data_IF_602429718184
#
_entry.id   IF_602429718184
#
_cell.length_a   1.000
_cell.length_b   1.000
_cell.length_c   1.000
_cell.angle_alpha   90.00
_cell.angle_beta   90.00
_cell.angle_gamma   90.00
#
_symmetry.space_group_name_H-M   'P 1'
#
loop_
_entity.id
_entity.type
_entity.pdbx_description
1 polymer ?
#
# COMPACT_ATOMS: atom_id res chain seq x y z
N UNK A 1 -59.69 -69.59 -69.57
CA UNK A 1 -58.87 -69.93 -68.40
C UNK A 1 -58.05 -68.51 -67.74
N UNK A 2 -57.11 -67.28 -68.88
CA UNK A 2 -56.36 -66.44 -68.43
C UNK A 2 -56.82 -65.24 -68.09
N UNK A 3 -58.00 -64.66 -68.23
CA UNK A 3 -58.52 -63.62 -67.91
C UNK A 3 -58.66 -63.78 -66.37
N UNK A 4 -59.15 -64.54 -65.83
CA UNK A 4 -59.40 -64.72 -64.26
C UNK A 4 -58.29 -64.53 -63.38
N UNK A 5 -57.22 -65.30 -63.93
CA UNK A 5 -55.84 -64.89 -63.05
C UNK A 5 -55.68 -63.48 -63.30
N UNK A 6 -55.41 -62.94 -64.19
CA UNK A 6 -55.02 -61.32 -64.34
C UNK A 6 -55.79 -60.30 -63.88
N UNK A 7 -57.27 -61.27 -63.50
CA UNK A 7 -57.73 -60.32 -62.75
C UNK A 7 -57.92 -60.15 -61.36
N UNK A 8 -57.39 -61.69 -60.61
CA UNK A 8 -57.08 -62.05 -59.60
C UNK A 8 -55.63 -60.96 -59.38
N UNK A 9 -54.75 -60.92 -60.11
CA UNK A 9 -53.36 -59.77 -59.97
C UNK A 9 -53.88 -58.83 -59.87
N UNK A 10 -54.44 -58.14 -60.70
CA UNK A 10 -55.08 -56.99 -60.57
C UNK A 10 -55.34 -55.99 -59.47
N UNK A 11 -56.31 -57.23 -58.44
CA UNK A 11 -57.09 -57.11 -57.06
C UNK A 11 -55.78 -56.89 -56.57
N UNK A 12 -55.48 -57.39 -56.60
CA UNK A 12 -53.98 -57.92 -55.43
C UNK A 12 -53.57 -56.39 -55.71
N UNK A 13 -52.93 -56.00 -56.84
CA UNK A 13 -52.28 -55.20 -57.17
C UNK A 13 -52.58 -53.65 -56.41
N UNK A 14 -54.30 -53.67 -56.88
CA UNK A 14 -55.20 -52.54 -56.28
C UNK A 14 -55.20 -52.20 -54.76
N UNK A 15 -55.00 -53.21 -54.30
CA UNK A 15 -55.52 -53.22 -52.73
C UNK A 15 -53.60 -52.75 -51.92
N UNK A 16 -52.83 -53.22 -52.62
CA UNK A 16 -51.11 -52.68 -52.14
C UNK A 16 -51.36 -51.43 -52.67
N UNK A 17 -51.84 -51.10 -53.61
CA UNK A 17 -51.85 -49.42 -54.21
C UNK A 17 -52.63 -48.62 -53.06
N UNK A 18 -53.75 -48.86 -52.54
CA UNK A 18 -54.63 -48.26 -51.32
C UNK A 18 -54.29 -48.68 -50.68
N UNK A 19 -53.46 -49.60 -49.52
CA UNK A 19 -52.55 -49.63 -48.51
C UNK A 19 -51.31 -48.76 -48.39
N UNK A 20 -50.65 -48.70 -49.60
CA UNK A 20 -49.87 -47.45 -49.62
C UNK A 20 -50.04 -46.31 -49.55
N UNK A 21 -51.21 -45.73 -50.23
CA UNK A 21 -51.92 -44.69 -50.21
C UNK A 21 -52.28 -44.22 -48.95
N UNK A 22 -52.87 -45.18 -48.05
CA UNK A 22 -53.40 -44.62 -46.58
C UNK A 22 -51.92 -44.48 -45.56
N UNK A 23 -50.58 -45.61 -46.32
CA UNK A 23 -50.03 -45.51 -45.36
C UNK A 23 -49.31 -43.38 -45.66
N UNK A 24 -49.32 -43.23 -46.89
CA UNK A 24 -48.81 -41.96 -46.82
C UNK A 24 -49.68 -40.66 -46.27
N UNK A 25 -50.75 -40.97 -46.49
CA UNK A 25 -51.52 -39.94 -45.70
C UNK A 25 -51.59 -39.94 -44.47
N UNK A 26 -51.15 -40.79 -43.83
CA UNK A 26 -51.20 -41.03 -41.98
C UNK A 26 -49.81 -40.49 -42.25
N UNK A 27 -48.55 -40.62 -42.89
CA UNK A 27 -47.06 -40.31 -42.85
C UNK A 27 -47.25 -38.59 -42.69
N UNK A 28 -48.00 -38.01 -43.73
CA UNK A 28 -48.02 -36.84 -44.42
C UNK A 28 -48.71 -36.30 -43.11
N UNK A 29 -50.28 -36.68 -42.81
CA UNK A 29 -50.74 -35.50 -41.37
C UNK A 29 -50.06 -35.87 -40.16
N UNK A 30 -49.09 -36.99 -39.96
CA UNK A 30 -48.06 -36.53 -38.99
C UNK A 30 -46.58 -35.90 -39.21
N UNK A 31 -46.34 -35.22 -40.42
CA UNK A 31 -45.54 -34.61 -41.09
C UNK A 31 -45.98 -33.16 -40.81
N UNK A 32 -47.02 -32.62 -41.50
CA UNK A 32 -47.60 -31.73 -41.32
C UNK A 32 -47.64 -30.90 -39.81
N UNK A 33 -47.98 -31.23 -38.42
CA UNK A 33 -47.82 -30.44 -37.46
C UNK A 33 -45.86 -29.79 -37.23
N UNK A 34 -44.97 -30.96 -37.47
CA UNK A 34 -43.65 -31.16 -37.51
C UNK A 34 -43.26 -29.73 -38.32
N UNK A 35 -43.26 -29.42 -39.33
CA UNK A 35 -43.47 -28.80 -40.85
C UNK A 35 -43.63 -27.24 -39.84
N UNK A 36 -44.76 -27.61 -39.86
CA UNK A 36 -45.69 -25.81 -38.84
C UNK A 36 -44.56 -25.73 -37.37
N UNK A 37 -44.45 -26.41 -36.45
CA UNK A 37 -43.46 -26.10 -35.59
C UNK A 37 -42.22 -25.76 -36.09
N UNK A 38 -41.81 -26.45 -36.59
CA UNK A 38 -40.37 -26.08 -37.49
C UNK A 38 -40.04 -24.69 -38.18
N UNK A 39 -41.63 -24.23 -38.76
CA UNK A 39 -41.72 -22.67 -39.67
C UNK A 39 -42.08 -21.78 -38.48
N UNK A 40 -42.74 -22.14 -37.46
CA UNK A 40 -42.99 -21.53 -36.15
C UNK A 40 -41.59 -20.97 -35.42
N UNK A 41 -40.54 -22.09 -35.01
CA UNK A 41 -39.26 -21.76 -34.47
C UNK A 41 -38.41 -20.97 -35.10
N UNK A 42 -38.44 -21.20 -36.74
CA UNK A 42 -38.03 -20.22 -37.64
C UNK A 42 -37.79 -19.02 -37.48
N UNK A 43 -38.95 -18.62 -37.43
CA UNK A 43 -39.78 -17.57 -37.72
C UNK A 43 -39.65 -16.52 -35.92
N UNK A 44 -39.40 -17.31 -35.05
CA UNK A 44 -39.27 -16.72 -33.57
C UNK A 44 -37.85 -16.49 -33.78
N UNK A 45 -36.52 -17.17 -34.41
CA UNK A 45 -35.47 -16.96 -34.08
C UNK A 45 -34.82 -15.82 -35.25
N UNK A 46 -35.84 -15.60 -36.48
CA UNK A 46 -35.35 -14.29 -37.04
C UNK A 46 -36.25 -12.88 -36.22
N UNK A 47 -37.05 -13.26 -35.37
CA UNK A 47 -37.46 -12.17 -34.91
C UNK A 47 -36.86 -11.58 -33.71
N UNK A 48 -36.28 -13.35 -32.91
CA UNK A 48 -34.92 -12.90 -32.15
C UNK A 48 -34.04 -12.14 -32.69
N UNK A 49 -33.53 -12.83 -33.76
CA UNK A 49 -32.00 -11.86 -34.30
C UNK A 49 -32.54 -10.50 -34.65
N UNK A 50 -33.70 -10.14 -35.16
CA UNK A 50 -34.15 -8.57 -35.42
C UNK A 50 -33.98 -7.71 -34.43
N UNK A 51 -34.86 -7.97 -33.12
CA UNK A 51 -34.84 -7.20 -31.90
C UNK A 51 -33.63 -7.17 -31.33
N UNK A 52 -32.68 -8.26 -31.51
CA UNK A 52 -31.24 -7.93 -30.78
C UNK A 52 -30.87 -7.16 -31.56
N UNK A 53 -30.50 -7.24 -33.06
CA UNK A 53 -30.33 -6.13 -33.58
C UNK A 53 -30.28 -4.75 -33.47
N UNK A 54 -31.71 -4.20 -33.23
CA UNK A 54 -32.28 -3.08 -33.02
C UNK A 54 -31.48 -2.77 -31.43
N UNK A 55 -31.79 -3.63 -30.46
CA UNK A 55 -30.80 -3.21 -30.17
C UNK A 55 -29.26 -2.50 -29.43
N UNK A 56 -28.61 -3.62 -30.26
CA UNK A 56 -27.20 -3.66 -30.55
C UNK A 56 -27.32 -1.92 -31.26
N UNK A 57 -28.00 -1.46 -32.01
CA UNK A 57 -28.31 -0.18 -32.66
C UNK A 57 -27.97 0.96 -31.97
N UNK A 58 -28.96 0.59 -30.75
CA UNK A 58 -29.58 1.89 -29.72
C UNK A 58 -28.16 1.52 -29.25
N UNK A 59 -27.36 0.46 -28.67
CA UNK A 59 -26.38 0.41 -27.56
C UNK A 59 -25.32 1.21 -28.23
N UNK A 60 -24.92 1.10 -30.04
CA UNK A 60 -23.91 1.83 -30.42
C UNK A 60 -23.96 3.02 -30.77
N UNK A 61 -25.16 3.41 -30.98
CA UNK A 61 -25.54 5.32 -31.27
C UNK A 61 -25.15 5.87 -29.42
N UNK A 62 -25.80 5.11 -28.70
CA UNK A 62 -25.14 5.62 -26.92
C UNK A 62 -23.46 5.73 -26.86
N UNK A 63 -22.75 4.72 -27.24
CA UNK A 63 -21.78 4.43 -27.42
C UNK A 63 -21.02 5.76 -28.07
N UNK A 64 -21.45 5.82 -29.11
CA UNK A 64 -20.89 7.15 -30.50
C UNK A 64 -20.97 8.49 -29.52
N UNK A 65 -22.53 8.61 -28.73
CA UNK A 65 -22.53 9.63 -28.24
C UNK A 65 -21.52 10.41 -26.98
N UNK A 66 -21.29 8.52 -26.34
CA UNK A 66 -20.43 9.02 -25.00
C UNK A 66 -19.09 9.02 -25.64
N UNK A 67 -18.45 8.53 -26.42
CA UNK A 67 -17.24 9.26 -27.74
C UNK A 67 -17.15 10.66 -27.35
N UNK A 68 -17.85 10.45 -28.39
CA UNK A 68 -18.53 12.08 -28.75
C UNK A 68 -18.03 12.94 -27.74
N UNK A 69 -18.37 13.02 -26.50
CA UNK A 69 -18.95 13.47 -25.04
C UNK A 69 -17.12 13.49 -24.68
N UNK A 70 -16.80 12.69 -24.52
CA UNK A 70 -15.17 12.22 -24.45
C UNK A 70 -14.21 13.58 -25.07
N UNK A 71 -13.97 13.27 -26.94
CA UNK A 71 -13.42 14.17 -27.00
C UNK A 71 -13.46 15.66 -27.62
N UNK A 72 -14.93 15.83 -26.67
CA UNK A 72 -15.32 17.53 -26.59
C UNK A 72 -14.39 18.01 -25.12
N UNK A 73 -14.55 16.79 -24.64
CA UNK A 73 -14.05 17.71 -22.89
C UNK A 73 -12.40 17.27 -23.09
N UNK A 74 -12.37 16.28 -23.74
CA UNK A 74 -10.43 16.33 -24.24
C UNK A 74 -9.96 17.66 -24.77
N UNK A 75 -10.70 17.87 -25.73
CA UNK A 75 -10.83 19.57 -26.57
C UNK A 75 -10.05 20.33 -25.80
N UNK A 76 -11.89 20.83 -24.77
CA UNK A 76 -11.88 21.83 -23.90
C UNK A 76 -10.91 21.76 -23.09
N UNK A 77 -10.19 20.59 -22.65
CA UNK A 77 -9.00 20.29 -22.03
C UNK A 77 -7.80 21.16 -22.13
N UNK A 78 -7.40 20.73 -23.70
CA UNK A 78 -6.84 21.28 -24.22
C UNK A 78 -6.46 22.49 -24.60
N UNK A 79 -7.55 23.08 -24.84
CA UNK A 79 -7.81 24.53 -25.24
C UNK A 79 -7.35 24.96 -24.05
N UNK A 80 -7.90 24.47 -22.67
CA UNK A 80 -7.66 25.58 -21.18
C UNK A 80 -6.17 24.85 -20.93
N UNK A 81 -5.21 24.10 -21.66
CA UNK A 81 -3.83 24.18 -21.36
C UNK A 81 -3.16 24.99 -22.34
N UNK A 82 -3.65 25.57 -23.28
CA UNK A 82 -3.17 26.98 -24.37
C UNK A 82 -3.15 27.83 -23.91
N UNK A 83 -4.88 27.84 -23.13
CA UNK A 83 -4.75 28.93 -22.76
C UNK A 83 -4.49 29.38 -21.16
N UNK A 84 -3.81 28.65 -20.59
CA UNK A 84 -3.03 29.55 -19.18
C UNK A 84 -1.62 29.95 -19.92
N UNK A 85 -1.37 30.83 -19.57
CA UNK A 85 -0.26 31.84 -19.82
C UNK A 85 0.93 31.23 -18.98
N UNK A 86 1.83 30.45 -19.91
CA UNK A 86 3.30 30.01 -19.60
C UNK A 86 4.22 30.66 -18.56
N UNK A 87 3.68 32.47 -18.56
CA UNK A 87 4.39 33.33 -17.98
C UNK A 87 3.71 33.10 -16.23
N UNK A 88 2.84 33.09 -16.01
CA UNK A 88 1.98 32.41 -14.54
C UNK A 88 2.36 31.50 -13.90
N UNK A 89 2.87 30.03 -14.85
CA UNK A 89 3.39 28.83 -14.49
C UNK A 89 4.43 29.28 -13.74
N UNK A 90 5.62 29.49 -14.70
CA UNK A 90 6.70 30.05 -14.65
C UNK A 90 7.07 30.40 -13.40
N UNK A 91 6.56 31.78 -12.67
CA UNK A 91 7.02 32.51 -11.49
C UNK A 91 6.22 32.02 -10.53
N UNK A 92 5.26 30.92 -10.65
CA UNK A 92 4.53 30.17 -9.12
C UNK A 92 5.70 29.32 -9.07
N UNK A 93 6.24 28.48 -10.42
CA UNK A 93 6.96 27.31 -9.90
C UNK A 93 8.76 27.93 -9.58
N UNK A 94 9.18 28.99 -10.09
CA UNK A 94 10.11 29.85 -9.59
C UNK A 94 9.97 30.09 -8.22
N UNK A 95 8.69 30.63 -7.60
CA UNK A 95 8.93 31.05 -6.08
C UNK A 95 8.24 29.39 -5.61
N UNK A 96 8.27 28.53 -5.88
CA UNK A 96 7.91 26.77 -5.38
C UNK A 96 9.36 26.60 -5.25
N UNK A 97 9.96 26.46 -5.91
CA UNK A 97 11.60 26.02 -6.13
C UNK A 97 12.35 27.13 -4.95
N UNK A 98 12.14 28.22 -4.65
CA UNK A 98 12.78 29.49 -3.97
C UNK A 98 12.46 28.85 -2.64
N UNK A 99 10.98 28.53 -2.53
CA UNK A 99 10.73 28.07 -0.70
C UNK A 99 11.14 26.42 -0.46
N UNK A 100 11.09 25.98 -1.73
CA UNK A 100 11.91 24.11 -0.70
C UNK A 100 13.69 24.29 -1.23
N UNK A 101 13.99 25.49 -1.96
CA UNK A 101 15.62 26.00 -0.91
C UNK A 101 15.81 26.30 -0.04
N UNK A 102 15.07 27.63 0.71
CA UNK A 102 14.82 28.03 2.06
C UNK A 102 14.57 27.12 2.85
N UNK A 103 13.48 26.56 2.67
CA UNK A 103 13.46 25.00 3.60
C UNK A 103 14.48 23.84 3.70
N UNK A 104 15.52 23.85 2.71
CA UNK A 104 16.82 23.08 2.99
C UNK A 104 17.67 23.32 3.48
N UNK A 105 18.21 24.98 3.02
CA UNK A 105 18.69 26.00 3.84
C UNK A 105 18.46 25.64 5.54
N UNK A 106 17.45 26.03 5.76
CA UNK A 106 16.90 26.05 7.18
C UNK A 106 17.33 24.62 7.94
N UNK A 107 17.25 23.68 7.00
CA UNK A 107 16.91 22.34 7.63
C UNK A 107 18.72 22.10 8.37
N UNK A 108 19.61 22.27 6.61
CA UNK A 108 20.79 22.25 6.96
C UNK A 108 21.50 22.95 7.80
N UNK A 109 20.92 24.45 8.29
CA UNK A 109 21.36 24.73 9.01
C UNK A 109 21.29 24.66 10.68
N UNK A 110 19.88 24.19 10.77
CA UNK A 110 19.34 23.13 11.98
C UNK A 110 19.99 22.18 12.67
N UNK A 111 20.42 21.35 11.19
CA UNK A 111 21.19 20.32 11.34
C UNK A 111 22.49 20.57 12.08
N UNK A 112 23.34 21.74 11.71
CA UNK A 112 24.79 22.24 11.66
C UNK A 112 24.63 22.54 13.55
N UNK A 113 23.68 23.68 13.78
CA UNK A 113 23.73 23.89 15.08
C UNK A 113 23.01 22.69 16.10
N UNK A 114 22.51 21.58 15.95
CA UNK A 114 21.97 20.51 16.38
C UNK A 114 23.33 19.86 17.17
N UNK A 115 24.09 19.26 15.96
CA UNK A 115 25.42 18.79 15.86
C UNK A 115 26.34 19.24 16.64
N UNK A 116 26.29 21.26 16.76
CA UNK A 116 27.31 21.56 17.85
C UNK A 116 26.67 21.21 19.08
N UNK A 117 25.60 21.76 19.49
CA UNK A 117 25.31 21.58 20.47
C UNK A 117 24.88 19.84 21.47
N UNK A 118 25.34 18.91 20.53
CA UNK A 118 25.53 17.56 20.58
C UNK A 118 26.64 17.06 20.81
N UNK A 119 27.82 17.91 20.48
CA UNK A 119 28.81 17.63 20.74
C UNK A 119 28.96 18.43 22.28
N UNK A 120 28.98 19.80 22.39
CA UNK A 120 28.85 20.13 23.84
C UNK A 120 28.82 19.38 24.78
N UNK A 121 27.59 18.38 24.76
CA UNK A 121 26.63 17.40 25.32
C UNK A 121 27.26 16.48 25.57
N UNK A 122 28.11 15.98 24.69
CA UNK A 122 28.59 14.96 24.52
C UNK A 122 30.14 15.13 25.65
N UNK A 123 30.73 16.51 25.40
CA UNK A 123 31.77 16.83 25.84
C UNK A 123 31.59 16.72 27.21
N UNK A 124 30.38 17.40 27.81
CA UNK A 124 29.87 17.67 29.55
C UNK A 124 29.80 16.18 29.80
N UNK A 125 29.18 15.05 28.83
CA UNK A 125 29.20 14.12 29.72
C UNK A 125 30.25 13.07 29.20
N UNK A 126 31.24 13.35 28.78
CA UNK A 126 32.32 12.37 28.77
C UNK A 126 33.01 12.60 30.17
N UNK A 127 32.94 14.51 30.50
CA UNK A 127 33.67 14.95 31.50
C UNK A 127 32.84 14.56 32.77
N UNK A 128 31.80 14.42 33.39
CA UNK A 128 31.03 13.27 34.32
C UNK A 128 31.31 11.93 34.25
N UNK A 129 32.10 11.32 33.04
CA UNK A 129 32.95 9.83 33.45
C UNK A 129 34.42 10.00 34.27
N UNK A 130 34.50 11.49 34.53
CA UNK A 130 36.13 10.85 35.31
C UNK A 130 35.91 11.74 36.65
N UNK A 131 36.78 10.92 37.22
CA UNK A 131 36.68 11.53 39.20
C UNK A 131 37.50 13.08 38.70
N UNK A 132 36.48 13.89 39.75
CA UNK A 132 37.07 15.34 40.17
C UNK A 132 38.15 15.66 40.89
N UNK A 133 38.64 14.27 41.27
CA UNK A 133 40.07 14.70 41.92
C UNK A 133 41.02 14.15 40.74
N UNK A 134 41.66 12.81 40.44
CA UNK A 134 42.44 13.12 39.61
C UNK A 134 42.37 13.35 38.34
N UNK A 135 41.36 13.56 37.53
CA UNK A 135 40.95 13.53 36.33
C UNK A 135 41.08 12.49 35.26
N UNK A 136 40.88 11.18 36.04
CA UNK A 136 41.13 10.42 35.22
C UNK A 136 39.64 9.27 35.07
N UNK A 137 39.52 8.63 33.80
CA UNK A 137 38.15 8.11 33.65
C UNK A 137 38.04 6.71 34.90
N UNK A 138 36.77 6.73 35.19
CA UNK A 138 36.16 5.93 36.04
C UNK A 138 36.47 4.04 35.50
N UNK A 139 37.01 3.14 35.78
CA UNK A 139 36.78 1.98 35.29
C UNK A 139 36.30 0.79 36.33
N UNK A 140 36.36 -0.45 35.98
CA UNK A 140 35.46 -1.81 36.88
C UNK A 140 36.56 -2.15 38.18
N UNK A 141 37.76 -1.41 37.88
CA UNK A 141 38.84 -1.96 38.71
C UNK A 141 39.23 -0.76 39.61
N UNK A 142 40.59 -0.29 39.66
CA UNK A 142 41.33 0.54 40.65
C UNK A 142 40.19 1.99 40.73
N UNK A 143 40.38 2.06 39.47
CA UNK A 143 39.12 3.42 39.35
C UNK A 143 37.12 3.17 39.39
N UNK A 144 36.82 2.36 40.65
CA UNK A 144 35.53 2.30 40.60
C UNK A 144 35.05 3.40 41.05
N UNK A 145 33.53 4.36 40.40
CA UNK A 145 33.40 5.16 40.86
C UNK A 145 32.49 5.05 42.60
N UNK A 146 32.80 5.39 43.63
CA UNK A 146 32.04 5.59 44.75
C UNK A 146 31.15 7.00 45.33
N UNK A 147 30.45 6.75 45.78
CA UNK A 147 29.35 8.15 45.61
C UNK A 147 29.38 8.28 47.26
N UNK A 148 29.79 9.40 47.92
CA UNK A 148 29.68 10.10 48.92
C UNK A 148 28.05 10.50 49.34
N UNK A 149 28.40 10.91 51.09
CA UNK A 149 26.60 11.01 51.80
C UNK A 149 26.09 12.51 50.70
N UNK A 150 26.96 12.94 50.50
CA UNK A 150 26.34 14.43 49.56
C UNK A 150 25.73 14.34 48.68
N UNK A 151 26.05 12.60 47.87
CA UNK A 151 25.69 12.73 46.34
C UNK A 151 27.25 12.66 45.28
N UNK A 152 28.36 13.15 45.98
CA UNK A 152 29.27 13.29 44.58
C UNK A 152 30.21 12.12 44.77
N UNK A 153 30.67 12.01 43.44
CA UNK A 153 31.42 10.79 43.05
C UNK A 153 32.64 10.93 42.76
N UNK A 154 33.64 10.24 43.54
CA UNK A 154 35.01 9.87 43.41
C UNK A 154 35.39 8.27 42.82
N UNK A 155 36.82 8.32 42.52
CA UNK A 155 37.12 7.21 42.60
C UNK A 155 38.01 6.63 43.46
N UNK A 156 37.66 5.24 43.77
CA UNK A 156 38.05 4.19 44.96
C UNK A 156 39.98 4.69 45.24
N UNK A 157 40.36 5.05 44.40
CA UNK A 157 41.94 4.91 44.88
C UNK A 157 41.85 6.69 45.49
N UNK A 158 41.03 7.31 45.00
CA UNK A 158 41.22 8.41 45.54
C UNK A 158 40.12 8.65 46.98
N UNK A 159 39.21 7.85 47.04
CA UNK A 159 38.90 8.37 48.61
C UNK A 159 39.48 7.28 49.42
N UNK A 160 40.19 6.26 49.03
CA UNK A 160 41.09 5.66 49.83
C UNK A 160 42.26 6.63 49.94
N UNK A 161 42.81 7.27 49.22
CA UNK A 161 43.83 8.69 49.61
C UNK A 161 43.08 9.66 50.63
N UNK A 162 41.91 9.71 50.71
CA UNK A 162 41.12 10.84 51.57
C UNK A 162 40.71 10.36 52.94
N UNK A 163 40.25 9.04 52.82
CA UNK A 163 40.18 8.50 54.26
C UNK A 163 41.49 8.29 55.04
N UNK A 164 42.68 7.89 54.16
CA UNK A 164 44.19 7.86 54.86
C UNK A 164 44.71 9.13 55.78
N UNK A 165 44.31 10.61 54.71
CA UNK A 165 44.34 11.52 55.09
C UNK A 165 43.89 12.61 56.31
N UNK A 166 42.68 11.94 56.30
CA UNK A 166 42.04 12.76 57.19
C UNK A 166 41.42 11.38 58.77
N UNK A 167 41.79 11.44 59.79
CA UNK A 167 42.07 10.44 61.01
C UNK A 167 40.25 11.07 61.43
N UNK A 168 39.82 11.92 61.61
CA UNK A 168 38.54 12.04 62.70
C UNK A 168 37.57 12.52 62.11
N UNK A 169 37.51 13.37 60.68
CA UNK A 169 36.53 13.53 59.92
C UNK A 169 36.59 13.94 58.72
N UNK A 170 36.18 13.03 58.06
CA UNK A 170 36.41 12.91 56.53
C UNK A 170 34.75 14.12 55.73
N UNK A 171 35.80 14.79 54.74
CA UNK A 171 34.59 15.65 54.38
C UNK A 171 34.59 15.72 52.89
N UNK A 172 33.45 16.24 51.79
CA UNK A 172 33.74 15.85 50.38
C UNK A 172 34.54 16.98 49.78
N UNK A 173 35.43 16.41 48.73
CA UNK A 173 36.07 17.90 48.55
C UNK A 173 35.79 18.66 47.56
N UNK A 174 34.20 18.57 47.10
CA UNK A 174 33.73 19.16 46.23
C UNK A 174 32.67 20.41 46.97
N UNK A 175 31.93 19.95 48.22
CA UNK A 175 30.56 20.72 48.94
C UNK A 175 31.28 20.79 50.33
N UNK A 176 32.21 20.36 50.63
CA UNK A 176 32.70 20.08 51.98
C UNK A 176 31.96 19.64 53.65
N UNK A 177 30.55 19.36 52.68
CA UNK A 177 29.60 18.34 53.22
C UNK A 177 30.13 17.12 54.63
N UNK A 178 30.15 17.24 55.69
CA UNK A 178 30.72 15.83 56.21
C UNK A 178 30.33 14.76 56.00
N UNK A 179 31.31 13.73 56.23
CA UNK A 179 30.34 12.08 55.67
C UNK A 179 29.96 11.36 57.25
N UNK A 180 29.22 11.58 57.46
CA UNK A 180 28.58 10.65 58.78
C UNK A 180 28.49 9.46 58.45
N UNK A 181 28.62 8.23 57.63
CA UNK A 181 28.76 7.11 57.25
C UNK A 181 29.99 6.54 56.16
N UNK A 182 30.40 5.64 56.45
CA UNK A 182 31.95 4.97 55.85
C UNK A 182 31.00 4.21 55.01
N UNK A 183 30.13 3.91 54.46
CA UNK A 183 29.46 3.33 53.06
C UNK A 183 29.44 4.04 52.15
N UNK A 184 30.20 3.38 51.35
CA UNK A 184 30.60 4.48 49.80
C UNK A 184 30.03 3.13 49.11
N UNK A 185 28.93 3.46 48.20
CA UNK A 185 28.28 2.64 47.19
C UNK A 185 28.90 2.57 45.99
N UNK A 186 28.98 1.94 44.97
CA UNK A 186 29.35 2.52 43.77
C UNK A 186 28.35 3.04 42.85
N UNK A 187 28.79 4.14 42.02
CA UNK A 187 27.78 4.86 41.12
C UNK A 187 27.65 4.19 39.76
N UNK A 188 26.65 2.74 40.14
CA UNK A 188 26.35 2.31 38.71
C UNK A 188 25.97 2.89 37.52
N UNK A 189 25.51 3.82 37.14
CA UNK A 189 25.10 4.73 36.46
C UNK A 189 26.27 4.88 35.23
N UNK A 190 27.19 5.51 36.18
CA UNK A 190 28.69 5.75 35.26
C UNK A 190 29.27 4.55 34.94
N UNK A 191 29.00 3.70 35.12
CA UNK A 191 29.44 2.27 34.86
C UNK A 191 28.54 1.34 34.11
N UNK A 192 27.46 1.48 33.61
CA UNK A 192 26.71 1.49 32.30
C UNK A 192 27.11 2.27 31.06
N UNK A 193 27.94 1.42 30.24
CA UNK A 193 28.49 2.00 29.35
C UNK A 193 27.19 1.52 27.87
#
# INVERSE_FOLDING_TARGET
MSTARTDSTIAALKAKIEKTKKAIELRKSSLEPLQKEHDDAKLRVTKAIEDQKKILKHHAARVRGMESHKKKYQKQLQEKRQNVTVSQNEEFHARLEAKRKETRERRETYLKLKAETQAETVQANKDALKCGICLESYDDDDKLPKVLGCGHTICLVCLDGLEKSNAHLLSCPFCREEISSRKFPTNLFIMTK
#
